data_IF_254575982047
#
_entry.id   IF_254575982047
#
_cell.length_a   1.000
_cell.length_b   1.000
_cell.length_c   1.000
_cell.angle_alpha   90.00
_cell.angle_beta   90.00
_cell.angle_gamma   90.00
#
_symmetry.space_group_name_H-M   'P 1'
#
loop_
_entity.id
_entity.type
_entity.pdbx_description
1 polymer ?
#
# COMPACT_ATOMS: atom_id res chain seq x y z
N UNK A 1 42.33 -30.17 20.85
CA UNK A 1 42.92 -29.01 20.15
C UNK A 1 41.73 -28.31 19.93
N UNK A 2 41.56 -27.81 20.49
CA UNK A 2 41.31 -26.06 20.62
C UNK A 2 40.92 -25.14 19.30
N UNK A 3 39.87 -24.16 19.49
CA UNK A 3 39.78 -22.98 20.65
C UNK A 3 38.06 -22.62 20.44
N UNK A 4 37.50 -22.16 21.95
CA UNK A 4 36.16 -21.68 21.95
C UNK A 4 35.80 -20.37 21.35
N UNK A 5 34.69 -20.41 20.25
CA UNK A 5 34.34 -19.24 20.29
C UNK A 5 32.91 -18.68 21.34
N UNK A 6 33.75 -18.04 21.98
CA UNK A 6 33.10 -17.25 23.61
C UNK A 6 33.68 -15.30 22.72
N UNK A 7 32.59 -15.09 21.90
CA UNK A 7 32.54 -13.72 21.96
C UNK A 7 31.58 -12.94 22.90
N UNK A 8 32.53 -13.12 23.74
CA UNK A 8 30.80 -12.44 24.58
C UNK A 8 31.56 -10.83 24.93
N UNK A 9 30.85 -10.45 23.35
CA UNK A 9 30.54 -8.74 22.72
C UNK A 9 29.52 -7.94 23.95
N UNK A 10 30.29 -6.95 24.59
CA UNK A 10 29.53 -6.22 25.48
C UNK A 10 28.74 -6.18 24.62
N UNK A 11 26.93 -6.62 25.07
CA UNK A 11 25.99 -5.83 24.70
C UNK A 11 25.15 -4.75 24.40
N UNK A 12 26.12 -3.75 24.86
CA UNK A 12 25.83 -2.53 25.51
C UNK A 12 26.16 -1.67 24.33
N UNK A 13 27.88 -2.32 23.57
CA UNK A 13 28.49 -1.57 22.48
C UNK A 13 27.68 -2.14 21.85
N UNK A 14 27.33 -3.14 21.41
CA UNK A 14 26.68 -3.63 20.19
C UNK A 14 25.35 -2.85 20.00
N UNK A 15 24.37 -2.58 21.04
CA UNK A 15 23.21 -1.94 20.85
C UNK A 15 23.46 -0.65 20.71
N UNK A 16 24.49 -0.04 21.16
CA UNK A 16 24.60 1.24 20.67
C UNK A 16 25.46 1.65 19.28
N UNK A 17 26.07 0.93 19.23
CA UNK A 17 26.85 0.84 17.66
C UNK A 17 25.18 0.61 16.62
N UNK A 18 24.53 0.04 16.86
CA UNK A 18 22.82 -0.16 16.17
C UNK A 18 22.17 1.20 16.34
N UNK A 19 22.18 1.85 17.59
CA UNK A 19 21.24 3.38 17.39
C UNK A 19 22.24 4.37 16.95
N UNK A 20 23.48 4.05 16.77
CA UNK A 20 24.04 5.17 15.86
C UNK A 20 24.32 4.67 14.60
N UNK A 21 23.96 3.51 13.73
CA UNK A 21 24.02 3.22 12.69
C UNK A 21 22.27 3.81 12.17
N UNK A 22 21.65 3.50 12.59
CA UNK A 22 20.26 3.33 12.58
C UNK A 22 20.25 4.90 12.99
N UNK A 23 20.41 5.93 13.97
CA UNK A 23 19.75 7.04 13.91
C UNK A 23 20.20 7.82 12.88
N UNK A 24 21.01 8.05 11.91
CA UNK A 24 20.37 9.31 11.07
C UNK A 24 19.24 9.01 10.24
N UNK A 25 18.93 7.63 9.39
CA UNK A 25 18.11 7.30 8.80
C UNK A 25 16.86 7.15 9.42
N UNK A 26 16.82 6.89 10.81
CA UNK A 26 15.37 7.46 11.59
C UNK A 26 15.45 8.87 12.10
N UNK A 27 16.05 9.67 12.14
CA UNK A 27 16.11 10.72 12.75
C UNK A 27 15.45 12.02 11.07
N UNK A 28 16.23 11.73 9.91
CA UNK A 28 15.17 12.02 9.03
C UNK A 28 14.31 11.36 8.38
N UNK A 29 14.34 10.15 8.66
CA UNK A 29 12.24 9.73 8.59
C UNK A 29 11.29 10.36 9.78
N UNK A 30 12.05 10.75 10.59
CA UNK A 30 10.88 11.44 11.55
C UNK A 30 11.00 13.05 11.32
N UNK A 31 11.84 13.26 10.57
CA UNK A 31 12.19 14.88 10.20
C UNK A 31 10.99 15.57 9.54
N UNK A 32 10.96 14.31 8.01
CA UNK A 32 10.40 14.30 7.17
C UNK A 32 8.75 13.92 7.32
N UNK A 33 8.69 13.01 8.43
CA UNK A 33 7.51 12.43 8.64
C UNK A 33 6.78 13.38 9.76
N UNK A 34 7.11 13.73 10.59
CA UNK A 34 6.65 14.42 11.98
C UNK A 34 6.32 15.65 11.45
N UNK A 35 6.79 16.26 10.45
CA UNK A 35 6.09 17.46 10.08
C UNK A 35 4.65 17.75 9.80
N UNK A 36 4.72 17.02 8.68
CA UNK A 36 3.84 17.02 7.75
C UNK A 36 2.27 16.15 8.07
N UNK A 37 2.46 15.20 9.07
CA UNK A 37 1.52 14.70 10.00
C UNK A 37 1.37 15.45 11.24
N UNK A 38 2.39 16.20 11.91
CA UNK A 38 1.77 17.14 12.99
C UNK A 38 1.02 18.51 12.65
N UNK A 39 1.10 18.74 11.37
CA UNK A 39 0.53 20.09 10.50
C UNK A 39 -0.62 19.53 10.35
N UNK A 40 -1.01 18.17 9.58
CA UNK A 40 -2.35 17.76 8.39
C UNK A 40 -3.70 17.02 10.08
N UNK A 41 -2.81 17.00 11.39
CA UNK A 41 -3.40 17.26 12.79
C UNK A 41 -4.16 18.62 13.30
N UNK A 42 -2.96 19.53 12.95
CA UNK A 42 -3.49 21.03 13.14
C UNK A 42 -4.73 21.20 12.37
N UNK A 43 -4.37 21.48 11.00
CA UNK A 43 -5.21 21.94 10.29
C UNK A 43 -6.77 20.20 10.02
N UNK A 44 -6.94 19.23 10.49
CA UNK A 44 -8.29 18.75 10.88
C UNK A 44 -8.79 18.87 11.75
N UNK A 45 -8.01 19.68 12.92
CA UNK A 45 -9.10 20.65 14.29
C UNK A 45 -9.44 22.08 13.78
N UNK A 46 -9.24 22.29 12.41
CA UNK A 46 -9.36 23.86 11.86
C UNK A 46 -10.18 23.97 10.52
N UNK A 47 -11.62 24.51 10.40
CA UNK A 47 -12.13 24.95 9.14
C UNK A 47 -11.56 25.78 7.74
N UNK A 48 -10.20 24.75 7.41
CA UNK A 48 -9.53 25.50 6.74
C UNK A 48 -10.29 24.89 5.13
N UNK A 49 -10.83 26.11 4.20
CA UNK A 49 -11.25 25.94 2.97
C UNK A 49 -10.15 26.34 2.13
N UNK A 50 -8.93 26.02 1.17
CA UNK A 50 -8.70 26.33 0.42
C UNK A 50 -9.43 27.33 -0.84
N UNK A 51 -10.09 27.51 -0.71
CA UNK A 51 -11.36 28.29 -1.61
C UNK A 51 -11.46 29.49 -1.21
N UNK A 52 -11.21 29.64 0.52
CA UNK A 52 -11.88 31.16 1.00
C UNK A 52 -10.43 30.79 2.29
N UNK A 53 -9.66 31.19 1.94
CA UNK A 53 -8.17 31.34 3.01
C UNK A 53 -8.37 32.08 4.04
N UNK A 54 -9.03 33.03 3.91
CA UNK A 54 -9.18 34.42 4.93
C UNK A 54 -9.94 33.35 5.86
N UNK A 55 -10.61 32.62 5.54
CA UNK A 55 -12.22 31.86 6.25
C UNK A 55 -11.25 31.12 7.82
N UNK A 56 -10.68 31.08 8.02
CA UNK A 56 -10.17 29.89 9.16
C UNK A 56 -10.44 29.98 10.77
N UNK A 57 -11.27 29.10 10.97
CA UNK A 57 -11.54 28.95 12.31
C UNK A 57 -11.15 27.79 13.27
N UNK A 58 -10.80 27.20 13.92
CA UNK A 58 -11.07 26.37 15.40
C UNK A 58 -11.70 26.35 15.75
N UNK A 59 -11.84 24.90 15.02
CA UNK A 59 -13.58 24.19 15.34
C UNK A 59 -13.17 22.64 16.23
N UNK A 60 -12.25 22.74 16.31
CA UNK A 60 -11.88 21.52 17.30
C UNK A 60 -12.51 20.17 16.69
N UNK A 61 -12.92 19.40 17.12
CA UNK A 61 -13.44 17.79 17.03
C UNK A 61 -14.84 17.90 15.75
N UNK A 62 -15.23 18.99 15.14
CA UNK A 62 -16.39 19.21 14.48
C UNK A 62 -16.30 18.64 13.00
N UNK A 63 -15.20 18.16 12.53
CA UNK A 63 -14.72 17.82 11.49
C UNK A 63 -15.32 16.51 11.26
N UNK A 64 -14.46 15.58 13.00
CA UNK A 64 -14.84 14.54 13.14
C UNK A 64 -16.00 14.18 13.05
N UNK A 65 -16.72 14.86 13.80
CA UNK A 65 -18.47 14.56 13.93
C UNK A 65 -19.39 14.49 13.13
N UNK A 66 -19.24 15.39 11.86
CA UNK A 66 -19.84 15.43 10.62
C UNK A 66 -19.22 14.68 9.80
N UNK A 67 -17.84 14.11 9.60
CA UNK A 67 -17.48 13.06 9.13
C UNK A 67 -18.35 11.59 9.41
N UNK A 68 -18.64 11.47 10.90
CA UNK A 68 -18.44 10.01 11.54
C UNK A 68 -19.96 10.09 11.47
N UNK A 69 -20.83 11.05 11.02
CA UNK A 69 -22.46 11.25 10.87
C UNK A 69 -22.70 11.27 9.38
N UNK A 70 -21.64 11.06 8.63
CA UNK A 70 -22.32 11.38 6.95
C UNK A 70 -22.43 9.93 6.59
N UNK A 71 -23.08 9.32 5.92
CA UNK A 71 -23.87 8.04 5.53
C UNK A 71 -22.49 7.93 3.98
N UNK A 72 -22.60 9.11 3.35
CA UNK A 72 -21.54 8.80 2.02
C UNK A 72 -19.98 8.57 2.92
N UNK A 73 -19.74 8.62 3.75
CA UNK A 73 -18.28 7.96 4.36
C UNK A 73 -18.57 6.93 4.99
N UNK A 74 -19.95 6.64 5.58
CA UNK A 74 -19.89 5.02 6.47
C UNK A 74 -20.09 4.25 4.68
N UNK A 75 -20.56 4.51 3.80
CA UNK A 75 -20.72 3.77 2.37
C UNK A 75 -19.51 3.76 1.78
N UNK A 76 -18.84 4.99 1.44
CA UNK A 76 -17.01 4.82 0.58
C UNK A 76 -16.03 3.64 1.40
N UNK A 77 -16.32 4.10 3.06
CA UNK A 77 -15.59 3.04 3.93
C UNK A 77 -15.88 1.56 3.66
N UNK A 78 -17.46 1.41 3.65
CA UNK A 78 -17.40 -0.29 3.72
C UNK A 78 -16.96 -0.67 2.35
N UNK A 79 -17.66 0.02 0.80
CA UNK A 79 -16.90 -0.17 0.10
C UNK A 79 -15.45 -0.59 0.17
N UNK A 80 -14.75 0.73 0.39
CA UNK A 80 -13.49 0.32 0.33
C UNK A 80 -13.04 -0.88 1.10
N UNK A 81 -13.46 -0.79 2.45
CA UNK A 81 -13.00 -2.24 3.27
C UNK A 81 -13.56 -3.49 2.62
N UNK A 82 -14.34 -3.41 2.13
CA UNK A 82 -14.32 -4.96 1.40
C UNK A 82 -13.61 -5.27 -0.11
N UNK A 83 -13.76 -4.33 -0.64
CA UNK A 83 -12.63 -4.31 -1.60
C UNK A 83 -11.24 -4.83 -1.22
N UNK A 84 -10.43 -4.13 -0.20
CA UNK A 84 -9.41 -4.16 0.40
C UNK A 84 -9.25 -6.04 1.05
N UNK A 85 -10.23 -6.62 1.82
CA UNK A 85 -10.45 -7.46 2.62
C UNK A 85 -10.24 -8.68 1.36
N UNK A 86 -11.37 -8.45 0.91
CA UNK A 86 -11.43 -9.64 -0.65
C UNK A 86 -10.41 -9.44 -1.63
N UNK A 87 -9.28 -8.28 -1.60
CA UNK A 87 -8.57 -8.55 -2.65
C UNK A 87 -7.48 -8.85 -1.96
N UNK A 88 -7.31 -8.60 -0.60
CA UNK A 88 -5.48 -9.10 -0.12
C UNK A 88 -5.45 -10.32 0.57
N UNK A 89 -6.79 -11.14 0.41
CA UNK A 89 -7.22 -12.07 0.99
C UNK A 89 -6.70 -13.28 -0.34
N UNK A 90 -7.47 -12.46 -1.44
CA UNK A 90 -6.99 -13.43 -2.83
C UNK A 90 -5.64 -13.41 -3.01
N UNK A 91 -4.95 -12.49 -3.37
CA UNK A 91 -3.57 -11.96 -3.55
C UNK A 91 -2.97 -12.34 -2.44
N UNK A 92 -2.92 -12.84 -1.29
CA UNK A 92 -2.07 -13.91 -0.25
C UNK A 92 -2.22 -15.18 -0.31
N UNK A 93 -3.92 -15.78 -0.81
CA UNK A 93 -4.01 -17.30 -0.89
C UNK A 93 -2.86 -17.26 -2.39
N UNK A 94 -3.27 -16.74 -3.76
CA UNK A 94 -2.87 -16.69 -4.66
C UNK A 94 -1.39 -16.58 -5.03
N UNK A 95 -0.75 -16.04 -3.84
CA UNK A 95 0.57 -15.78 -3.85
C UNK A 95 1.13 -16.79 -2.79
N UNK A 96 0.64 -17.05 -1.97
CA UNK A 96 1.21 -18.86 -1.45
C UNK A 96 0.84 -19.63 -1.51
N UNK A 97 -0.04 -20.12 -2.96
CA UNK A 97 0.00 -20.98 -4.02
C UNK A 97 1.40 -21.33 -4.94
N UNK A 98 1.56 -19.92 -5.48
CA UNK A 98 2.37 -19.24 -6.38
C UNK A 98 3.99 -19.92 -5.48
N UNK A 99 4.00 -19.11 -4.60
CA UNK A 99 5.30 -19.93 -3.57
C UNK A 99 5.41 -21.10 -3.61
N UNK A 100 4.41 -21.76 -3.36
CA UNK A 100 4.28 -23.63 -2.87
C UNK A 100 4.69 -23.99 -3.94
N UNK A 101 4.36 -24.08 -5.51
CA UNK A 101 4.62 -24.19 -6.81
C UNK A 101 6.14 -23.63 -7.11
N UNK A 102 6.49 -22.64 -6.59
CA UNK A 102 7.91 -22.47 -7.43
C UNK A 102 8.86 -22.70 -5.94
N UNK A 103 8.53 -23.06 -5.23
CA UNK A 103 9.65 -23.79 -3.93
C UNK A 103 10.13 -25.36 -4.27
N UNK A 104 8.73 -26.17 -5.06
CA UNK A 104 9.09 -27.71 -5.50
C UNK A 104 9.19 -27.55 -7.55
N UNK A 105 9.34 -26.43 -7.89
CA UNK A 105 9.47 -26.63 -9.18
C UNK A 105 11.32 -26.66 -9.38
N UNK A 106 11.61 -27.88 -9.56
CA UNK A 106 13.17 -28.33 -10.21
C UNK A 106 13.76 -27.82 -11.34
N UNK A 107 12.93 -27.59 -12.62
CA UNK A 107 12.97 -27.44 -13.80
C UNK A 107 12.83 -25.84 -13.94
N UNK A 108 13.10 -25.01 -14.81
CA UNK A 108 12.84 -23.34 -15.27
C UNK A 108 12.77 -22.66 -14.55
N UNK A 109 13.12 -23.09 -12.82
CA UNK A 109 13.19 -21.97 -12.01
C UNK A 109 13.47 -20.41 -12.05
N UNK A 110 14.14 -20.00 -13.34
CA UNK A 110 14.76 -18.41 -13.84
C UNK A 110 13.36 -18.10 -14.32
N UNK A 111 12.85 -18.90 -15.29
CA UNK A 111 11.89 -18.47 -16.17
C UNK A 111 10.52 -18.32 -14.97
N UNK A 112 9.99 -18.95 -14.33
CA UNK A 112 9.38 -18.96 -13.30
C UNK A 112 9.06 -17.52 -12.27
N UNK A 113 9.98 -17.28 -11.70
CA UNK A 113 10.40 -16.16 -11.40
C UNK A 113 10.67 -14.78 -12.19
N UNK A 114 10.87 -14.97 -13.38
CA UNK A 114 11.22 -13.60 -14.15
C UNK A 114 9.86 -13.10 -14.69
N UNK A 115 8.79 -14.74 -14.92
CA UNK A 115 7.36 -14.51 -15.78
C UNK A 115 6.53 -14.01 -14.35
N UNK A 116 6.76 -14.25 -13.19
CA UNK A 116 5.80 -13.62 -12.08
C UNK A 116 6.46 -11.80 -11.44
N UNK A 117 7.59 -12.02 -11.44
CA UNK A 117 7.95 -10.32 -11.23
C UNK A 117 8.24 -9.75 -12.57
N UNK A 118 7.67 -9.86 -13.63
CA UNK A 118 7.63 -8.74 -15.01
C UNK A 118 6.27 -7.77 -14.52
N UNK A 119 5.00 -8.23 -13.87
CA UNK A 119 4.14 -7.37 -13.51
C UNK A 119 4.47 -6.42 -12.62
N UNK A 120 5.06 -6.73 -11.05
CA UNK A 120 5.52 -5.71 -10.58
C UNK A 120 5.63 -4.40 -11.07
N UNK A 121 6.68 -4.48 -12.79
CA UNK A 121 7.55 -3.52 -13.23
C UNK A 121 6.31 -2.72 -13.71
N UNK A 122 5.11 -2.62 -14.24
CA UNK A 122 4.22 -2.18 -14.58
C UNK A 122 3.63 -0.73 -13.74
N UNK A 123 3.47 -0.24 -14.51
CA UNK A 123 2.81 1.08 -13.89
C UNK A 123 1.57 0.90 -13.71
N UNK A 124 0.99 1.25 -11.95
CA UNK A 124 -0.56 1.27 -11.98
C UNK A 124 -1.20 1.62 -12.64
N UNK A 125 -1.19 2.71 -13.39
CA UNK A 125 -1.97 3.85 -14.33
C UNK A 125 -2.14 2.88 -15.51
N UNK A 126 -0.54 2.52 -16.08
CA UNK A 126 -0.69 1.78 -17.46
C UNK A 126 -1.68 0.08 -17.38
N UNK A 127 -1.40 -0.02 -16.15
CA UNK A 127 -2.37 -1.46 -15.85
C UNK A 127 -3.92 -1.36 -15.68
N UNK A 128 -4.12 -0.08 -15.29
CA UNK A 128 -5.30 0.49 -15.04
C UNK A 128 -6.02 0.98 -16.32
N UNK A 129 -5.61 1.17 -17.50
CA UNK A 129 -5.83 1.49 -18.85
C UNK A 129 -5.76 0.13 -19.89
N UNK A 130 -4.76 -0.74 -19.92
CA UNK A 130 -4.77 -1.73 -20.17
C UNK A 130 -6.41 -2.82 -20.24
N UNK A 131 -6.62 -2.62 -18.44
CA UNK A 131 -7.85 -3.23 -17.78
C UNK A 131 -9.37 -2.68 -18.32
N UNK A 132 -9.11 -1.67 -18.85
CA UNK A 132 -10.08 -0.93 -18.81
C UNK A 132 -10.26 -0.69 -20.47
N UNK A 133 -9.26 -0.66 -21.61
CA UNK A 133 -9.03 -1.22 -22.84
C UNK A 133 -9.82 -2.53 -23.09
N UNK A 134 -9.66 -3.36 -22.28
CA UNK A 134 -9.68 -5.13 -22.21
C UNK A 134 -11.09 -5.25 -22.33
N UNK A 135 -12.12 -4.35 -21.41
CA UNK A 135 -13.60 -4.82 -21.12
C UNK A 135 -13.97 -3.50 -22.33
N UNK A 136 -13.40 -2.55 -22.99
CA UNK A 136 -14.12 -1.45 -24.10
C UNK A 136 -14.92 -2.70 -24.92
N UNK A 137 -16.21 -1.98 -24.62
CA UNK A 137 -17.45 -2.80 -26.17
C UNK A 137 -16.59 -2.56 -27.53
N UNK A 138 -16.47 -3.77 -28.11
CA UNK A 138 -16.16 -3.46 -29.80
C UNK A 138 -15.28 -3.20 -29.68
N UNK A 139 -14.25 -3.20 -29.31
CA UNK A 139 -12.52 -2.95 -29.60
C UNK A 139 -11.88 -3.78 -28.61
N UNK A 140 -12.41 -4.11 -27.31
CA UNK A 140 -11.83 -4.85 -26.32
C UNK A 140 -11.39 -6.34 -26.52
N UNK A 141 -10.44 -6.88 -26.17
CA UNK A 141 -10.24 -8.43 -26.63
C UNK A 141 -10.96 -9.13 -25.43
N UNK A 142 -11.31 -8.93 -24.04
CA UNK A 142 -12.36 -9.57 -23.13
C UNK A 142 -13.69 -9.44 -23.47
N UNK A 143 -14.13 -7.82 -24.04
CA UNK A 143 -15.93 -7.79 -24.40
C UNK A 143 -16.11 -8.21 -25.22
N UNK A 144 -15.20 -8.86 -26.67
CA UNK A 144 -15.93 -9.20 -27.84
C UNK A 144 -16.03 -11.03 -27.67
N UNK A 145 -15.49 -11.52 -26.38
CA UNK A 145 -15.90 -12.90 -25.85
C UNK A 145 -17.15 -13.15 -25.34
N UNK A 146 -18.13 -12.00 -25.27
CA UNK A 146 -19.27 -12.09 -24.53
C UNK A 146 -20.41 -12.08 -25.63
N UNK A 147 -21.29 -12.45 -25.13
CA UNK A 147 -22.36 -12.41 -26.61
C UNK A 147 -22.70 -11.66 -26.87
N UNK A 148 -22.97 -10.89 -28.17
CA UNK A 148 -23.28 -9.68 -28.37
C UNK A 148 -24.72 -8.93 -28.12
N UNK A 149 -24.46 -7.83 -27.04
CA UNK A 149 -25.58 -7.54 -26.49
C UNK A 149 -25.70 -7.56 -24.94
N UNK A 150 -24.84 -8.16 -24.58
CA UNK A 150 -24.73 -7.73 -22.80
C UNK A 150 -23.60 -6.80 -22.29
N UNK A 151 -22.83 -6.11 -22.63
CA UNK A 151 -22.09 -5.25 -22.89
C UNK A 151 -22.14 -4.08 -22.78
N UNK A 152 -23.68 -3.41 -22.72
CA UNK A 152 -24.10 -1.73 -23.01
C UNK A 152 -23.67 -0.95 -21.73
#
# INVERSE_FOLDING_TARGET
>A
MTHAFVRSGNRRAEQRLAFILVAPAALLMLAVTAYPIGYAVWLSLQRNNLATPDETAFIGLENYRTVLTDRYWWTALTVTLAITVVSVTLEFVLGLALALVMHRTLIGKGLVRTAVLIPYGIVTVVASYSWYYAWTPGTGYLANLLPHGSAR
#
